data_IF_023093807810
#
_entry.id   IF_023093807810
#
_cell.length_a   1.000
_cell.length_b   1.000
_cell.length_c   1.000
_cell.angle_alpha   90.00
_cell.angle_beta   90.00
_cell.angle_gamma   90.00
#
_symmetry.space_group_name_H-M   'P 1'
#
loop_
_entity.id
_entity.type
_entity.pdbx_description
1 polymer ?
#
# COMPACT_ATOMS: atom_id res chain seq x y z
N UNK A 1 -0.83 16.00 -15.82
CA UNK A 1 -0.74 14.74 -15.14
C UNK A 1 -1.55 15.02 -14.00
N UNK A 2 -1.84 13.72 -13.77
CA UNK A 2 -2.71 13.52 -12.46
C UNK A 2 -1.81 13.31 -11.04
N UNK A 3 -2.76 14.10 -10.26
CA UNK A 3 -2.21 14.45 -8.89
C UNK A 3 -1.59 12.71 -8.27
N UNK A 4 -2.53 12.01 -8.96
CA UNK A 4 -2.76 10.38 -7.93
C UNK A 4 -1.27 9.66 -8.55
N UNK A 5 -0.85 9.97 -9.92
CA UNK A 5 0.20 9.41 -10.29
C UNK A 5 1.93 10.04 -9.86
N UNK A 6 1.53 11.41 -9.50
CA UNK A 6 2.93 12.16 -8.83
C UNK A 6 2.84 11.49 -7.55
N UNK A 7 1.78 11.58 -6.79
CA UNK A 7 1.63 11.31 -5.50
C UNK A 7 2.17 9.65 -5.73
N UNK A 8 2.05 9.00 -6.04
CA UNK A 8 2.59 7.50 -6.44
C UNK A 8 3.96 7.30 -6.31
N UNK A 9 4.40 8.39 -7.48
CA UNK A 9 6.04 8.37 -7.36
C UNK A 9 6.91 8.65 -6.25
N UNK A 10 5.89 9.85 -5.65
CA UNK A 10 6.72 10.32 -4.20
C UNK A 10 6.91 9.50 -3.32
N UNK A 11 5.65 8.45 -2.68
CA UNK A 11 5.57 7.27 -1.99
C UNK A 11 6.26 6.03 -2.53
N UNK A 12 6.50 5.95 -4.07
CA UNK A 12 7.45 5.27 -3.73
C UNK A 12 8.80 4.98 -3.78
N UNK A 13 9.46 6.33 -3.95
CA UNK A 13 10.65 6.73 -3.68
C UNK A 13 10.71 6.45 -1.99
N UNK A 14 9.50 7.11 -1.39
CA UNK A 14 10.05 6.96 -0.17
C UNK A 14 10.27 5.54 0.60
N UNK A 15 9.53 4.68 -0.04
CA UNK A 15 9.37 3.53 0.38
C UNK A 15 11.47 3.08 0.21
N UNK A 16 11.03 3.61 -1.34
CA UNK A 16 12.61 2.60 -1.88
C UNK A 16 13.88 3.19 -0.69
N UNK A 17 13.86 3.96 0.21
CA UNK A 17 14.50 4.69 1.06
C UNK A 17 14.59 4.32 2.11
N UNK A 18 13.78 3.16 2.61
CA UNK A 18 13.30 2.84 3.94
C UNK A 18 13.37 1.34 3.67
N UNK A 19 12.79 0.41 2.31
CA UNK A 19 13.26 -0.78 2.43
C UNK A 19 13.46 -0.99 0.64
N UNK A 20 14.38 -2.16 0.43
CA UNK A 20 14.75 -2.31 -1.04
C UNK A 20 13.70 -3.20 -1.38
N UNK A 21 12.67 -3.68 -0.92
CA UNK A 21 11.73 -4.84 -1.46
C UNK A 21 12.49 -6.18 -1.89
N UNK A 22 13.66 -6.28 -0.90
CA UNK A 22 14.33 -7.73 -1.15
C UNK A 22 14.65 -8.51 -0.34
N UNK A 23 15.15 -7.37 0.98
CA UNK A 23 15.83 -8.27 2.27
C UNK A 23 14.67 -8.27 3.13
N UNK A 24 15.24 -9.35 4.10
CA UNK A 24 14.00 -9.64 5.30
C UNK A 24 13.63 -8.20 5.91
N UNK A 25 12.59 -8.23 5.98
CA UNK A 25 11.95 -6.82 6.61
C UNK A 25 11.32 -6.80 7.82
N UNK A 26 12.38 -5.70 8.76
CA UNK A 26 12.70 -6.21 10.25
C UNK A 26 11.20 -5.93 10.89
N UNK A 27 10.82 -5.94 11.93
CA UNK A 27 9.71 -5.92 12.70
C UNK A 27 9.24 -4.49 13.08
N UNK A 28 9.90 -3.62 13.49
CA UNK A 28 10.13 -2.45 13.81
C UNK A 28 10.01 -1.59 12.08
N UNK A 29 10.41 -1.84 11.08
CA UNK A 29 9.56 -1.25 10.16
C UNK A 29 8.38 -1.61 9.33
N UNK A 30 7.94 -3.05 9.63
CA UNK A 30 6.72 -3.03 9.24
C UNK A 30 5.50 -2.36 9.42
N UNK A 31 5.23 -1.33 10.24
CA UNK A 31 4.64 -0.68 10.65
C UNK A 31 5.04 1.22 8.90
N UNK A 32 5.96 1.30 9.22
CA UNK A 32 6.32 2.67 8.38
C UNK A 32 6.06 1.55 7.04
N UNK A 33 6.84 0.83 6.76
CA UNK A 33 6.57 0.17 5.32
C UNK A 33 5.21 -0.06 4.97
N UNK A 34 4.16 -0.55 5.84
CA UNK A 34 2.80 -0.94 5.58
C UNK A 34 2.04 0.01 5.70
N UNK A 35 2.04 1.06 5.35
CA UNK A 35 1.34 2.76 5.82
C UNK A 35 1.88 3.03 4.60
N UNK A 36 3.24 3.32 4.14
CA UNK A 36 3.26 3.86 2.29
C UNK A 36 2.87 2.85 1.43
N UNK A 37 2.76 1.51 1.79
CA UNK A 37 2.53 0.46 1.11
C UNK A 37 0.98 0.73 0.73
N UNK A 38 0.04 1.02 2.00
CA UNK A 38 -1.54 1.23 2.38
C UNK A 38 -1.44 2.68 1.10
N UNK A 39 -0.76 3.68 1.30
CA UNK A 39 -1.28 4.95 0.77
C UNK A 39 -0.91 4.87 -0.70
N UNK A 40 -0.06 3.84 -1.10
CA UNK A 40 0.19 3.69 -2.63
C UNK A 40 -0.74 2.96 -3.25
N UNK A 41 -1.15 1.78 -2.46
CA UNK A 41 -2.30 0.87 -2.99
C UNK A 41 -4.14 1.80 -2.99
N UNK A 42 -3.64 2.83 -2.10
CA UNK A 42 -5.20 3.77 -1.97
C UNK A 42 -5.14 4.50 -3.28
N UNK A 43 -4.32 5.20 -3.44
CA UNK A 43 -3.54 5.82 -4.92
C UNK A 43 -4.60 5.43 -6.33
N UNK A 44 -3.89 4.19 -6.51
CA UNK A 44 -4.52 2.95 -7.26
C UNK A 44 -6.17 2.85 -7.09
N UNK A 45 -6.38 2.81 -6.13
CA UNK A 45 -7.58 2.35 -5.80
C UNK A 45 -8.95 4.01 -6.40
N UNK A 46 -8.41 4.84 -6.17
CA UNK A 46 -8.73 6.14 -6.85
C UNK A 46 -8.89 6.28 -8.78
N UNK A 47 -7.94 5.38 -8.66
CA UNK A 47 -7.75 5.73 -10.46
C UNK A 47 -8.05 4.22 -10.78
N UNK A 48 -8.74 3.11 -10.04
CA UNK A 48 -9.55 2.02 -10.75
C UNK A 48 -8.84 1.05 -11.08
N UNK A 49 -7.41 1.14 -10.71
CA UNK A 49 -6.78 0.43 -10.82
C UNK A 49 -6.59 -0.81 -9.53
N UNK A 50 -7.12 -1.87 -9.82
CA UNK A 50 -7.23 -3.26 -8.95
C UNK A 50 -6.12 -3.70 -9.31
N UNK A 51 -5.48 -4.23 -10.16
CA UNK A 51 -4.06 -5.11 -10.65
C UNK A 51 -2.90 -4.16 -9.35
N UNK A 52 -2.67 -2.99 -10.02
CA UNK A 52 -1.41 -2.49 -9.49
C UNK A 52 -1.87 -1.92 -7.58
N UNK A 53 -3.39 -1.88 -7.28
CA UNK A 53 -3.76 -1.52 -5.62
C UNK A 53 -3.33 -2.88 -5.18
N UNK A 54 -3.66 -3.60 -5.70
CA UNK A 54 -4.01 -5.34 -5.36
C UNK A 54 -1.88 -5.79 -4.55
N UNK A 55 -1.20 -5.38 -5.90
CA UNK A 55 0.12 -5.25 -5.66
C UNK A 55 0.77 -4.87 -4.62
N UNK A 56 0.18 -3.89 -3.88
CA UNK A 56 0.58 -2.66 -2.73
C UNK A 56 -0.35 -3.55 -1.46
N UNK A 57 -1.37 -3.51 -1.86
CA UNK A 57 -2.66 -3.99 -0.35
C UNK A 57 -2.12 -5.41 0.25
N UNK A 58 -1.59 -6.26 -0.64
CA UNK A 58 -1.41 -7.60 0.10
C UNK A 58 -0.41 -7.67 1.07
N UNK A 59 0.77 -6.99 0.53
CA UNK A 59 1.67 -6.52 1.29
C UNK A 59 1.60 -6.16 2.40
N UNK A 60 0.55 -4.76 2.28
CA UNK A 60 0.41 -3.86 3.51
C UNK A 60 -0.66 -4.75 4.22
N UNK A 61 -1.58 -5.63 4.04
CA UNK A 61 -2.41 -6.03 5.30
C UNK A 61 -1.50 -6.94 5.74
N UNK A 62 -0.18 -7.44 5.13
CA UNK A 62 0.48 -8.19 6.20
C UNK A 62 1.10 -7.90 6.87
N UNK A 63 1.76 -6.32 6.73
CA UNK A 63 2.41 -5.27 7.53
C UNK A 63 1.81 -4.94 8.43
N UNK A 64 0.45 -4.58 8.32
CA UNK A 64 -0.64 -4.02 9.10
C UNK A 64 -1.65 -4.40 9.80
N UNK A 65 -1.49 -5.84 9.63
CA UNK A 65 -2.12 -6.92 10.82
C UNK A 65 -2.16 -6.41 11.89
N UNK A 66 -3.24 -6.16 13.18
CA UNK A 66 -3.86 -5.62 13.86
C UNK A 66 -4.04 -4.35 14.02
N UNK A 67 -3.79 -3.15 13.00
CA UNK A 67 -4.38 -2.36 13.24
C UNK A 67 -5.42 -1.91 12.52
N UNK A 68 -5.94 -0.47 12.66
CA UNK A 68 -7.42 -0.45 12.05
C UNK A 68 -7.14 -0.01 10.75
N UNK A 69 -5.74 -0.15 10.16
CA UNK A 69 -5.36 0.27 8.64
C UNK A 69 -6.11 -1.16 7.99
N UNK A 70 -5.51 -2.54 8.84
CA UNK A 70 -6.23 -3.50 7.92
C UNK A 70 -7.71 -3.53 7.67
N UNK A 71 -8.54 -2.91 8.46
CA UNK A 71 -9.87 -2.87 8.33
C UNK A 71 -10.36 -2.12 6.92
N UNK A 72 -9.74 -0.94 6.63
CA UNK A 72 -9.45 -0.31 5.80
C UNK A 72 -9.34 -0.47 4.39
N UNK A 73 -8.21 -1.02 4.53
CA UNK A 73 -7.80 -2.56 2.98
C UNK A 73 -8.75 -2.82 3.19
N UNK A 74 -9.92 -4.29 3.88
CA UNK A 74 -10.33 -4.85 3.27
C UNK A 74 -11.55 -4.03 2.86
N UNK A 75 -12.00 -3.52 3.49
CA UNK A 75 -13.22 -2.70 3.17
C UNK A 75 -13.29 -1.83 1.67
N UNK A 76 -12.07 -1.50 1.23
CA UNK A 76 -11.31 -0.98 0.38
C UNK A 76 -11.29 -1.90 -0.76
N UNK A 77 -10.86 -2.80 -0.53
CA UNK A 77 -11.16 -4.41 -1.40
C UNK A 77 -12.53 -4.67 -1.87
N UNK A 78 -13.66 -4.79 -0.61
CA UNK A 78 -14.61 -4.91 -0.75
C UNK A 78 -15.51 -4.31 -1.79
N UNK A 79 -15.38 -2.76 -2.11
CA UNK A 79 -15.89 -1.66 -2.22
C UNK A 79 -15.85 -1.91 -3.85
N UNK A 80 -14.59 -2.48 -4.03
CA UNK A 80 -14.04 -2.33 -5.61
C UNK A 80 -14.26 -3.60 -5.94
N UNK A 81 -15.01 -5.03 -5.20
CA UNK A 81 -15.46 -6.46 -5.55
C UNK A 81 -14.17 -7.25 -5.86
N UNK A 82 -13.12 -7.02 -5.13
CA UNK A 82 -12.18 -7.58 -5.28
C UNK A 82 -11.79 -8.50 -4.21
N UNK A 83 -11.49 -10.06 -4.60
CA UNK A 83 -11.32 -10.49 -3.45
C UNK A 83 -12.68 -11.20 -2.45
#
# INVERSE_FOLDING_TARGET
>A
MKKEAKYIDDCKNILNGIWDGKSELDNNKKFPVGTIQYLIGLQYSYLKDVDHMMEYFNPALENLAGTPYEEDIRRIMTNLHVG
#
